data_IF_046562002100
#
_entry.id   IF_046562002100
#
_cell.length_a   1.000
_cell.length_b   1.000
_cell.length_c   1.000
_cell.angle_alpha   90.00
_cell.angle_beta   90.00
_cell.angle_gamma   90.00
#
_symmetry.space_group_name_H-M   'P 1'
#
loop_
_entity.id
_entity.type
_entity.pdbx_description
1 polymer ?
#
# COMPACT_ATOMS: atom_id res chain seq x y z
N UNK A 1 6.73 -0.42 -11.20
CA UNK A 1 7.31 0.90 -10.87
C UNK A 1 6.22 2.10 -9.94
N UNK A 2 5.17 1.49 -9.63
CA UNK A 2 4.67 2.50 -8.38
C UNK A 2 5.35 2.52 -7.33
N UNK A 3 5.65 1.20 -6.75
CA UNK A 3 6.01 1.44 -5.22
C UNK A 3 7.26 1.76 -4.63
N UNK A 4 8.34 1.76 -5.65
CA UNK A 4 9.95 1.99 -5.74
C UNK A 4 9.75 3.81 -5.71
N UNK A 5 8.80 4.30 -6.77
CA UNK A 5 8.26 5.71 -6.14
C UNK A 5 8.29 6.39 -5.27
N UNK A 6 7.22 6.02 -4.61
CA UNK A 6 6.76 6.10 -3.22
C UNK A 6 7.79 5.88 -2.21
N UNK A 7 8.55 4.96 -2.27
CA UNK A 7 9.38 4.78 -0.87
C UNK A 7 10.40 5.97 -0.90
N UNK A 8 11.11 5.94 -2.28
CA UNK A 8 11.96 6.87 -2.77
C UNK A 8 11.69 8.27 -2.19
N UNK A 9 10.31 8.99 -2.66
CA UNK A 9 9.54 10.13 -2.22
C UNK A 9 8.91 10.53 -0.84
N UNK A 10 9.42 9.53 0.23
CA UNK A 10 8.89 9.06 1.73
C UNK A 10 7.30 9.09 1.18
N UNK A 11 6.45 8.80 0.73
CA UNK A 11 5.10 8.71 0.01
C UNK A 11 4.76 7.54 1.56
N UNK A 12 3.61 7.76 2.29
CA UNK A 12 3.25 6.84 3.44
C UNK A 12 1.98 5.74 3.15
N UNK A 13 1.25 6.47 1.89
CA UNK A 13 0.21 6.03 1.11
C UNK A 13 -0.09 5.64 -0.36
N UNK A 14 -0.12 4.74 -0.82
CA UNK A 14 -0.42 3.92 -1.93
C UNK A 14 -2.08 3.34 -2.16
N UNK A 15 -2.54 4.40 -2.54
CA UNK A 15 -4.32 4.29 -3.08
C UNK A 15 -4.24 3.35 -4.23
N UNK A 16 -4.71 2.13 -4.44
CA UNK A 16 -4.95 1.57 -5.78
C UNK A 16 -6.03 0.40 -5.52
N UNK A 17 -6.53 0.48 -6.59
CA UNK A 17 -7.62 -0.52 -6.85
C UNK A 17 -7.46 -2.16 -7.91
N UNK A 18 -6.23 -2.15 -7.40
CA UNK A 18 -5.47 -3.42 -8.47
C UNK A 18 -5.10 -4.11 -7.11
N UNK A 19 -5.94 -5.18 -6.77
CA UNK A 19 -5.66 -6.08 -6.12
C UNK A 19 -5.25 -7.52 -6.47
N UNK A 20 -4.82 -7.56 -7.56
CA UNK A 20 -4.55 -8.67 -7.97
C UNK A 20 -2.85 -9.18 -7.95
N UNK A 21 -2.26 -7.78 -8.13
CA UNK A 21 -0.90 -7.75 -8.28
C UNK A 21 -0.14 -6.67 -6.99
N UNK A 22 -0.78 -5.71 -6.47
CA UNK A 22 0.12 -4.90 -5.23
C UNK A 22 -0.67 -4.95 -4.09
N UNK A 23 -2.09 -4.71 -4.27
CA UNK A 23 -3.22 -5.11 -2.62
C UNK A 23 -2.42 -6.29 -1.90
N UNK A 24 -1.78 -7.38 -2.38
CA UNK A 24 -1.46 -8.93 -1.74
C UNK A 24 -0.85 -8.55 -0.18
N UNK A 25 -1.44 -8.66 0.92
CA UNK A 25 -0.50 -8.62 2.14
C UNK A 25 0.68 -9.27 2.15
N UNK A 26 1.13 -10.31 1.13
CA UNK A 26 2.19 -10.84 1.04
C UNK A 26 3.32 -10.30 1.29
N UNK A 27 3.00 -9.64 -0.35
CA UNK A 27 3.93 -8.95 -1.32
C UNK A 27 3.75 -7.26 -0.27
N UNK A 28 2.85 -6.68 0.16
CA UNK A 28 3.11 -5.46 1.34
C UNK A 28 4.15 -5.91 1.90
N UNK A 29 3.87 -6.87 2.47
CA UNK A 29 4.78 -7.28 3.63
C UNK A 29 6.35 -7.51 3.60
N UNK A 30 6.12 -8.22 2.74
CA UNK A 30 7.95 -8.68 1.20
C UNK A 30 8.39 -7.25 1.36
N UNK A 31 7.69 -6.48 0.42
CA UNK A 31 8.36 -5.27 0.23
C UNK A 31 8.98 -3.98 1.55
N UNK A 32 8.00 -3.30 2.35
CA UNK A 32 8.03 -3.48 3.66
C UNK A 32 9.65 -3.92 4.34
N UNK A 33 9.69 -5.50 4.65
CA UNK A 33 10.79 -6.19 5.11
C UNK A 33 11.91 -5.55 4.52
N UNK A 34 12.23 -5.59 3.28
CA UNK A 34 13.24 -5.09 2.13
C UNK A 34 13.30 -3.71 2.91
N UNK A 35 12.45 -2.92 2.78
CA UNK A 35 12.61 -1.20 2.97
C UNK A 35 13.07 -0.47 4.00
N UNK A 36 12.95 -2.35 5.60
CA UNK A 36 12.79 -1.54 6.42
C UNK A 36 14.71 -1.63 6.80
N UNK A 37 15.25 -3.21 5.84
CA UNK A 37 16.32 -3.79 5.98
C UNK A 37 17.28 -2.31 5.00
N UNK A 38 16.99 -2.10 4.23
CA UNK A 38 17.42 -0.61 3.45
C UNK A 38 17.63 0.79 4.29
N UNK A 39 16.66 0.48 5.20
CA UNK A 39 16.89 2.01 5.92
C UNK A 39 15.81 2.97 5.28
N UNK A 40 14.80 2.50 4.63
CA UNK A 40 14.22 3.05 3.72
C UNK A 40 12.48 3.02 4.71
N UNK A 41 11.50 3.65 4.64
CA UNK A 41 10.20 4.44 5.47
C UNK A 41 9.22 3.09 4.41
N UNK A 42 8.75 2.31 4.99
CA UNK A 42 7.58 1.71 5.04
C UNK A 42 6.28 2.47 4.14
N UNK A 43 5.65 1.52 3.42
CA UNK A 43 4.75 1.97 2.25
C UNK A 43 3.62 1.44 2.81
N UNK A 44 2.33 2.04 2.62
CA UNK A 44 0.73 1.42 3.22
C UNK A 44 0.34 1.56 2.08
N UNK A 45 -0.45 0.57 1.58
CA UNK A 45 -1.10 0.11 0.16
C UNK A 45 -2.21 -0.41 0.73
N UNK A 46 -3.50 0.61 0.28
CA UNK A 46 -4.79 0.57 0.70
C UNK A 46 -5.37 0.58 -0.66
N UNK A 47 -6.68 -0.08 -0.15
CA UNK A 47 -7.95 -0.02 -1.22
C UNK A 47 -8.38 1.26 -0.83
N UNK A 48 -8.96 2.12 -2.33
CA UNK A 48 -9.88 3.55 -1.47
C UNK A 48 -11.33 3.26 -0.91
N UNK A 49 -11.83 1.96 -0.49
CA UNK A 49 -12.60 1.38 0.01
C UNK A 49 -12.20 2.32 1.81
N UNK A 50 -10.67 1.69 2.14
CA UNK A 50 -10.87 2.09 3.31
C UNK A 50 -10.07 3.38 3.82
N UNK A 51 -10.26 4.34 2.50
CA UNK A 51 -10.00 5.76 2.68
C UNK A 51 -11.69 6.59 2.97
N UNK A 52 -12.43 5.84 2.18
CA UNK A 52 -13.92 6.71 1.99
C UNK A 52 -14.97 6.80 2.99
N UNK A 53 -14.47 5.93 4.13
CA UNK A 53 -15.06 6.25 5.20
C UNK A 53 -17.03 6.30 5.23
N UNK A 54 -17.63 5.70 4.86
CA UNK A 54 -18.94 6.10 4.67
C UNK A 54 -19.87 5.35 3.76
N UNK A 55 -20.68 4.30 4.32
CA UNK A 55 -21.50 3.46 4.10
C UNK A 55 -22.20 2.81 2.88
N UNK A 56 -22.09 1.75 2.72
CA UNK A 56 -23.29 1.02 2.27
C UNK A 56 -23.27 -0.16 2.79
N UNK A 57 -24.15 -0.31 3.75
CA UNK A 57 -24.96 -1.50 4.22
C UNK A 57 -25.39 -1.81 2.80
N UNK A 58 -24.77 -3.28 2.45
CA UNK A 58 -25.43 -3.85 1.67
C UNK A 58 -25.92 -5.20 2.20
N UNK A 59 -27.32 -5.48 2.06
CA UNK A 59 -27.47 -6.51 3.26
C UNK A 59 -27.41 -7.77 2.62
#
# INVERSE_FOLDING_TARGET
MHIAYAVVNNIDYIVSWNFKHFVNIKTINMVNSINMVLGYRQVQIVPPSMLLGGDEDDR
#
